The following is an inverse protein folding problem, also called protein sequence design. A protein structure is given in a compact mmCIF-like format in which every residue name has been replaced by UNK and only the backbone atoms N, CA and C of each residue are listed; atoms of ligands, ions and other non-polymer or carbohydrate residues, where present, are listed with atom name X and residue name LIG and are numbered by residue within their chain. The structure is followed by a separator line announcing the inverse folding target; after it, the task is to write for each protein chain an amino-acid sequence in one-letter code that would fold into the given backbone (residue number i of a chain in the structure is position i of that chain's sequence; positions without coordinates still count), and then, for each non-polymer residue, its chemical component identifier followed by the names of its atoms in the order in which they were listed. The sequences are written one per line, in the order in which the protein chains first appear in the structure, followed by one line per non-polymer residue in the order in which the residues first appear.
data_IF_954460561954
#
_entry.id   IF_954460561954
#
_cell.length_a   1.000
_cell.length_b   1.000
_cell.length_c   1.000
_cell.angle_alpha   90.00
_cell.angle_beta   90.00
_cell.angle_gamma   90.00
#
_symmetry.space_group_name_H-M   'P 1'
#
loop_
_entity.id
_entity.type
_entity.pdbx_description
1 polymer ?
#
# COMPACT_ATOMS: atom_id res chain seq x y z
N UNK A 1 -8.93 -5.78 3.90
CA UNK A 1 -7.91 -4.78 3.21
C UNK A 1 -7.27 -4.16 4.99
N UNK A 2 -6.29 -3.23 4.52
CA UNK A 2 -5.24 -2.61 5.72
C UNK A 2 -6.28 -2.13 6.68
N UNK A 3 -7.46 -1.60 6.49
CA UNK A 3 -7.98 -0.60 7.42
C UNK A 3 -8.63 -1.07 8.39
N UNK A 4 -8.97 -2.70 7.62
CA UNK A 4 -9.75 -3.85 8.81
C UNK A 4 -9.51 -4.21 9.88
N UNK A 5 -8.11 -4.32 9.25
CA UNK A 5 -7.19 -5.47 10.19
C UNK A 5 -6.54 -3.89 11.25
N UNK A 6 -6.29 -3.01 10.92
CA UNK A 6 -6.48 -1.89 11.95
C UNK A 6 -7.22 -1.61 12.82
N UNK A 7 -8.79 -1.62 12.38
CA UNK A 7 -9.76 -1.49 13.37
C UNK A 7 -9.90 -2.50 14.28
N UNK A 8 -9.95 -3.65 13.71
CA UNK A 8 -9.85 -5.05 14.66
C UNK A 8 -8.54 -5.13 15.52
N UNK A 9 -7.66 -4.76 15.46
CA UNK A 9 -6.80 -4.50 16.70
C UNK A 9 -7.17 -3.02 17.43
N UNK A 10 -7.85 -2.31 16.95
CA UNK A 10 -8.37 -1.66 18.12
C UNK A 10 -9.15 -1.63 18.85
N UNK A 11 -10.23 -2.75 18.08
CA UNK A 11 -11.52 -2.58 18.83
C UNK A 11 -11.02 -4.27 20.09
N UNK A 12 -10.03 -5.11 19.94
CA UNK A 12 -9.35 -6.16 20.60
C UNK A 12 -9.16 -5.46 21.69
N UNK A 13 -8.77 -4.37 21.86
CA UNK A 13 -8.15 -3.13 22.99
C UNK A 13 -9.60 -2.33 23.39
N UNK A 14 -10.59 -2.40 22.85
CA UNK A 14 -11.78 -1.40 23.12
C UNK A 14 -11.73 -0.52 22.94
N UNK A 15 -11.16 -0.15 21.75
CA UNK A 15 -10.71 1.61 21.35
C UNK A 15 -11.54 1.15 19.68
N UNK A 16 -11.87 2.47 19.17
CA UNK A 16 -12.57 2.65 17.93
C UNK A 16 -11.59 3.54 17.21
N UNK A 17 -11.81 3.36 16.03
CA UNK A 17 -10.99 5.32 15.29
C UNK A 17 -10.64 6.38 15.43
N UNK A 18 -12.29 6.63 16.41
CA UNK A 18 -12.87 8.18 16.82
C UNK A 18 -11.97 8.19 18.10
N UNK A 19 -11.79 6.88 19.17
CA UNK A 19 -11.11 6.98 20.26
C UNK A 19 -9.81 6.81 20.57
N UNK A 20 -9.12 6.43 19.38
CA UNK A 20 -7.74 5.84 18.82
C UNK A 20 -6.78 6.96 19.47
N UNK A 21 -6.00 6.26 20.40
CA UNK A 21 -4.75 7.34 20.73
C UNK A 21 -3.53 7.28 20.16
N UNK A 22 -2.61 7.60 19.86
CA UNK A 22 -1.57 7.92 19.21
C UNK A 22 -1.18 6.42 19.93
N UNK A 23 -0.40 6.15 21.15
CA UNK A 23 -0.24 4.64 21.34
C UNK A 23 -1.21 3.31 20.91
N UNK A 24 -1.91 3.10 20.62
CA UNK A 24 -2.76 2.49 20.04
C UNK A 24 -2.46 2.22 18.35
N UNK A 25 -1.89 3.60 17.74
CA UNK A 25 -1.26 3.28 16.38
C UNK A 25 0.10 2.98 16.13
N UNK A 26 0.90 3.70 17.54
CA UNK A 26 2.31 2.90 17.72
C UNK A 26 2.55 1.66 18.17
N UNK A 27 1.55 1.17 18.84
CA UNK A 27 1.47 -0.26 19.00
C UNK A 27 1.25 -1.04 18.23
N UNK A 28 -0.20 -1.13 17.25
CA UNK A 28 -0.44 -1.70 15.47
C UNK A 28 1.12 -1.34 14.70
N UNK A 29 1.55 -0.35 14.70
CA UNK A 29 2.85 -0.19 13.58
C UNK A 29 3.92 -1.05 14.55
N UNK A 30 4.18 -1.19 15.48
CA UNK A 30 4.94 -2.31 16.10
C UNK A 30 4.48 -3.90 16.01
N UNK A 31 2.96 -4.51 16.17
CA UNK A 31 3.03 -5.38 16.24
C UNK A 31 2.86 -5.95 14.60
N UNK A 32 2.66 -4.86 13.53
CA UNK A 32 3.02 -4.90 12.05
C UNK A 32 4.43 -5.21 11.77
N UNK A 33 5.20 -4.74 12.37
CA UNK A 33 6.83 -4.83 12.22
C UNK A 33 7.42 -6.46 12.62
N UNK A 34 6.82 -6.61 14.07
CA UNK A 34 6.92 -7.61 14.68
C UNK A 34 6.78 -9.13 13.58
N UNK A 35 5.24 -8.74 13.13
CA UNK A 35 4.81 -9.90 12.29
C UNK A 35 6.23 -9.95 10.79
N UNK A 36 6.61 -8.93 10.36
CA UNK A 36 7.72 -9.53 9.52
C UNK A 36 7.13 -8.27 8.31
N UNK A 37 6.39 -7.75 8.08
CA UNK A 37 6.06 -7.22 7.48
C UNK A 37 6.67 -6.17 6.31
N UNK A 38 6.72 -6.22 5.24
CA UNK A 38 8.32 -5.84 4.70
C UNK A 38 8.11 -3.95 4.74
N UNK A 39 8.48 -3.29 4.45
CA UNK A 39 9.04 -1.84 4.66
C UNK A 39 7.67 -0.79 3.49
N UNK A 40 8.01 -1.50 2.60
CA UNK A 40 6.81 -0.90 1.29
C UNK A 40 5.38 -1.26 2.02
N UNK A 41 5.48 -2.55 2.94
CA UNK A 41 3.67 -2.59 2.87
C UNK A 41 3.16 -1.78 4.37
N UNK A 42 4.31 -1.71 5.28
CA UNK A 42 4.28 -1.11 6.45
C UNK A 42 3.90 0.52 6.12
N UNK A 43 4.89 1.31 4.95
CA UNK A 43 4.39 2.42 4.83
C UNK A 43 2.95 2.61 3.58
N UNK A 44 2.59 1.51 3.50
CA UNK A 44 0.95 2.08 2.37
C UNK A 44 -0.01 1.76 3.81
N UNK A 45 0.24 0.65 4.68
CA UNK A 45 0.14 0.51 6.07
C UNK A 45 -0.82 1.75 6.58
N UNK A 46 0.87 2.57 6.70
CA UNK A 46 0.28 4.06 7.86
C UNK A 46 -0.11 5.33 7.07
N UNK A 47 0.49 4.87 5.37
CA UNK A 47 -0.75 6.03 4.68
C UNK A 47 -2.41 5.44 4.71
N UNK A 48 -2.26 4.63 4.82
CA UNK A 48 -4.30 4.28 4.83
C UNK A 48 -4.87 4.70 6.22
N UNK A 49 -3.76 4.27 7.28
CA UNK A 49 -4.53 5.31 8.63
C UNK A 49 -4.11 6.43 8.58
N UNK A 50 -3.20 6.94 8.31
CA UNK A 50 -2.76 8.49 7.94
C UNK A 50 -4.08 9.29 7.50
N UNK A 51 -4.61 8.86 6.29
CA UNK A 51 -5.87 9.67 5.38
C UNK A 51 -7.21 8.96 6.43
N UNK A 52 -7.57 7.90 6.65
CA UNK A 52 -8.31 7.71 7.38
C UNK A 52 -8.67 8.74 8.88
N UNK A 53 -7.67 8.75 9.57
CA UNK A 53 -7.99 9.96 10.37
C UNK A 53 -7.58 10.85 10.36
N UNK A 54 -6.95 11.75 9.24
CA UNK A 54 -7.56 12.84 8.45
C UNK A 54 -8.86 13.30 7.76
N UNK A 55 -8.82 12.15 7.29
CA UNK A 55 -10.87 12.25 6.96
C UNK A 55 -11.76 11.99 8.37
N UNK A 56 -11.46 11.41 9.30
CA UNK A 56 -12.03 11.78 10.05
C UNK A 56 -11.83 13.16 10.94
N UNK A 57 -11.20 13.74 11.08
CA UNK A 57 -10.64 14.88 11.70
C UNK A 57 -11.65 16.05 10.10
N UNK A 58 -11.35 16.17 8.98
CA UNK A 58 -12.17 16.96 8.24
C UNK A 58 -13.19 16.28 8.25
N UNK A 59 -14.01 15.58 8.52
CA UNK A 59 -15.80 15.54 8.71
C UNK A 59 -15.69 15.45 9.89
N UNK A 60 -15.26 16.53 11.00
CA UNK A 60 -15.84 17.13 11.95
C UNK A 60 -15.95 15.63 13.00
N UNK A 61 -16.06 14.74 12.51
CA UNK A 61 -15.73 13.47 13.81
C UNK A 61 -15.32 13.31 14.73
N UNK A 62 -14.07 14.14 14.82
CA UNK A 62 -12.59 14.19 15.64
C UNK A 62 -11.75 15.25 15.28
N UNK A 63 -12.08 15.61 16.34
CA UNK A 63 -11.30 17.17 16.83
C UNK A 63 -9.63 17.29 16.38
N UNK A 64 -8.85 16.06 16.63
CA UNK A 64 -7.80 16.15 16.29
C UNK A 64 -7.38 15.06 15.09
N UNK A 65 -6.12 15.08 15.06
CA UNK A 65 -5.45 14.19 13.98
C UNK A 65 -4.27 13.30 14.50
N UNK A 66 -4.58 12.24 15.69
CA UNK A 66 -3.53 11.61 16.13
C UNK A 66 -2.35 11.02 15.17
N UNK A 67 -2.32 10.95 13.74
CA UNK A 67 -1.51 10.06 12.86
C UNK A 67 -0.03 11.31 13.18
N UNK A 68 -0.82 12.94 12.99
CA UNK A 68 0.24 13.81 13.06
C UNK A 68 1.69 13.93 13.40
N UNK A 69 2.05 13.65 14.29
CA UNK A 69 3.38 13.07 14.89
C UNK A 69 4.04 12.05 14.66
N UNK A 70 3.53 11.10 13.66
CA UNK A 70 3.99 9.65 13.45
C UNK A 70 4.89 9.71 12.61
N UNK A 71 5.85 9.27 12.92
CA UNK A 71 7.33 9.06 11.55
C UNK A 71 6.90 8.13 10.45
N UNK A 72 7.14 8.74 9.37
CA UNK A 72 7.22 8.09 8.22
C UNK A 72 7.96 6.54 8.26
N UNK A 73 7.88 5.70 7.56
CA UNK A 73 8.06 4.25 7.14
C UNK A 73 8.97 4.71 5.94
N UNK A 74 10.49 4.79 6.02
CA UNK A 74 11.64 5.10 5.28
C UNK A 74 11.44 4.13 3.93
N UNK A 75 11.04 4.22 2.96
CA UNK A 75 10.76 3.10 1.65
C UNK A 75 11.94 3.54 0.70
N UNK A 76 13.35 2.56 0.73
CA UNK A 76 13.80 2.25 -0.18
C UNK A 76 12.89 2.58 -1.76
N UNK A 77 13.62 4.13 -2.17
CA UNK A 77 12.65 4.29 -3.58
C UNK A 77 13.84 3.67 -4.99
N UNK A 78 13.60 3.04 -5.27
CA UNK A 78 13.84 2.42 -6.31
C UNK A 78 12.64 2.39 -7.33
N UNK A 79 13.25 2.95 -8.61
CA UNK A 79 11.89 3.13 -9.90
C UNK A 79 12.79 1.67 -10.25
N UNK A 80 11.83 1.07 -10.87
CA UNK A 80 12.28 0.02 -11.46
C UNK A 80 12.95 0.25 -12.88
N UNK A 81 14.21 -0.29 -13.22
CA UNK A 81 14.93 0.01 -14.14
C UNK A 81 14.38 -0.61 -15.46
N UNK A 82 13.75 0.58 -16.15
CA UNK A 82 13.29 0.36 -17.43
C UNK A 82 13.90 -1.22 -18.22
N UNK A 83 13.15 -1.79 -18.98
CA UNK A 83 13.41 -3.17 -19.50
C UNK A 83 14.47 -2.58 -21.23
N UNK A 84 15.38 -3.39 -20.96
CA UNK A 84 16.52 -2.80 -22.43
C UNK A 84 15.61 -3.24 -23.66
N UNK A 85 15.67 -2.61 -24.91
CA UNK A 85 15.45 -3.34 -26.11
C UNK A 85 15.44 -4.79 -26.17
N UNK A 86 16.84 -5.41 -25.47
CA UNK A 86 16.79 -7.00 -25.83
C UNK A 86 15.69 -7.94 -25.02
N UNK A 87 15.25 -6.83 -23.84
CA UNK A 87 14.33 -7.46 -22.93
C UNK A 87 12.94 -7.60 -23.47
N UNK A 88 12.58 -6.09 -24.22
CA UNK A 88 11.42 -6.23 -24.72
C UNK A 88 11.03 -6.79 -26.15
N UNK A 89 12.49 -7.24 -26.90
CA UNK A 89 12.35 -8.35 -28.21
C UNK A 89 11.61 -9.64 -27.64
N UNK A 90 12.40 -10.15 -26.46
CA UNK A 90 12.04 -10.86 -25.90
C UNK A 90 10.94 -11.58 -24.99
N UNK A 91 9.83 -10.64 -24.99
CA UNK A 91 8.42 -10.26 -24.41
C UNK A 91 7.80 -10.21 -25.46
N UNK A 92 7.90 -9.55 -26.63
CA UNK A 92 7.19 -9.60 -27.73
C UNK A 92 7.29 -11.08 -28.80
N UNK A 93 8.49 -11.77 -28.42
CA UNK A 93 8.71 -13.07 -29.38
C UNK A 93 7.87 -14.26 -28.35
N UNK A 94 7.88 -14.13 -26.97
CA UNK A 94 7.10 -15.09 -26.02
C UNK A 94 5.60 -14.84 -26.34
N UNK A 95 4.85 -13.77 -26.61
CA UNK A 95 3.54 -13.43 -27.17
C UNK A 95 3.65 -13.75 -28.84
N UNK A 96 4.05 -14.59 -28.76
CA UNK A 96 3.91 -15.43 -30.55
C UNK A 96 2.74 -16.85 -30.10
N UNK A 97 1.97 -16.45 -31.43
CA UNK A 97 0.95 -17.49 -31.76
C UNK A 97 -0.05 -16.95 -32.39
N UNK A 98 -0.81 -17.89 -33.08
CA UNK A 98 -2.12 -17.32 -33.95
C UNK A 98 -3.76 -17.48 -32.97
N UNK A 99 -3.83 -17.50 -32.06
CA UNK A 99 -4.80 -18.24 -31.63
C UNK A 99 -5.15 -16.93 -30.83
N UNK A 100 -6.44 -16.24 -30.09
CA UNK A 100 -6.82 -14.98 -29.83
C UNK A 100 -5.94 -14.09 -29.20
N UNK A 101 -5.60 -15.12 -27.78
CA UNK A 101 -5.26 -14.32 -26.90
C UNK A 101 -3.80 -14.17 -27.22
N UNK A 102 -2.69 -15.40 -27.85
CA UNK A 102 -1.85 -14.38 -28.21
C UNK A 102 -1.39 -12.91 -29.31
N UNK A 103 -2.86 -12.74 -30.10
CA UNK A 103 -2.51 -12.03 -31.04
C UNK A 103 -2.84 -10.35 -30.17
N UNK A 104 -4.05 -10.86 -28.91
CA UNK A 104 -4.31 -9.64 -28.23
C UNK A 104 -2.96 -9.40 -27.30
N UNK A 105 -2.68 -10.18 -26.74
CA UNK A 105 -1.02 -9.64 -25.61
C UNK A 105 -0.10 -9.24 -26.71
N UNK A 106 0.15 -9.88 -27.88
CA UNK A 106 1.27 -9.12 -29.00
C UNK A 106 0.28 -7.95 -29.30
N UNK A 107 -0.42 -7.10 -29.82
CA UNK A 107 -0.56 -5.61 -29.78
C UNK A 107 -0.77 -5.09 -28.38
N UNK A 108 -0.80 -5.59 -27.45
CA UNK A 108 -1.26 -5.17 -26.28
C UNK A 108 0.41 -4.76 -25.67
N UNK A 109 1.41 -5.43 -25.84
CA UNK A 109 2.69 -5.58 -25.46
C UNK A 109 3.06 -3.59 -26.92
N UNK A 110 2.71 -4.30 -27.98
CA UNK A 110 3.33 -3.28 -29.21
C UNK A 110 2.71 -2.06 -28.70
N UNK A 111 1.30 -1.79 -27.83
CA UNK A 111 1.21 -0.46 -27.39
C UNK A 111 1.83 0.29 -26.71
N UNK A 112 1.97 -0.81 -25.25
CA UNK A 112 2.67 -0.35 -24.47
C UNK A 112 4.01 0.20 -24.52
N UNK A 113 4.87 -0.03 -25.56
CA UNK A 113 5.96 -0.05 -26.13
C UNK A 113 5.90 1.50 -26.99
#
# INVERSE_FOLDING_TARGET
MVTSAYVRHLSERGATPLGASRTDIEEWISAQRNAGAAPSSMARRLAAVRMLHRHLSTESLRPDDPTTALDGVSVPSGVPKPLSEEEVGRLLDAAQGTDAVSRRDRAVLELMY
#
